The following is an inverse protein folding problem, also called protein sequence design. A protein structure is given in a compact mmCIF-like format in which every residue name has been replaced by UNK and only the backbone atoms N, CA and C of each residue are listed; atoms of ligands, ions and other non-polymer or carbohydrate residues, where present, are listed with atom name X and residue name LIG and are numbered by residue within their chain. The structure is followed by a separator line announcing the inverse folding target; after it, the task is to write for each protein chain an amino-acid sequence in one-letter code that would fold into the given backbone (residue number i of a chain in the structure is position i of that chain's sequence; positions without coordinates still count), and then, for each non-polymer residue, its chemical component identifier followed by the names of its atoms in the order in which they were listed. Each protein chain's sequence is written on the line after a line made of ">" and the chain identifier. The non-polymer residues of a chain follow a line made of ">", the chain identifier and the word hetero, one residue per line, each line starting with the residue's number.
data_IF_619454017074
#
_entry.id   IF_619454017074
#
_cell.length_a   1.000
_cell.length_b   1.000
_cell.length_c   1.000
_cell.angle_alpha   90.00
_cell.angle_beta   90.00
_cell.angle_gamma   90.00
#
_symmetry.space_group_name_H-M   'P 1'
#
loop_
_entity.id
_entity.type
_entity.pdbx_description
1 polymer ?
#
# COMPACT_ATOMS: atom_id res chain seq x y z
N UNK A 1 -17.88 22.77 16.62
CA UNK A 1 -18.66 22.42 17.87
C UNK A 1 -17.40 22.47 18.84
N UNK A 2 -15.90 21.93 18.61
CA UNK A 2 -15.08 21.79 19.22
C UNK A 2 -14.33 23.27 18.55
N UNK A 3 -13.76 24.01 19.73
CA UNK A 3 -12.64 24.95 19.87
C UNK A 3 -11.40 24.72 19.19
N UNK A 4 -10.91 23.53 20.41
CA UNK A 4 -9.52 23.42 20.47
C UNK A 4 -9.87 21.90 20.34
N UNK A 5 -8.25 21.44 19.89
CA UNK A 5 -7.98 19.95 20.25
C UNK A 5 -8.08 19.51 21.95
N UNK A 6 -8.00 20.67 22.57
CA UNK A 6 -8.34 19.91 24.44
C UNK A 6 -9.82 19.42 24.04
N UNK A 7 -10.87 20.04 23.37
CA UNK A 7 -12.10 20.33 23.48
C UNK A 7 -12.38 18.84 23.01
N UNK A 8 -12.14 18.81 21.44
CA UNK A 8 -12.10 17.48 21.07
C UNK A 8 -11.70 15.99 21.63
N UNK A 9 -10.55 16.20 21.91
CA UNK A 9 -9.93 15.37 23.09
C UNK A 9 -11.01 14.93 24.60
N UNK A 10 -11.71 15.99 25.01
CA UNK A 10 -12.67 15.86 26.15
C UNK A 10 -13.99 15.13 25.29
N UNK A 11 -14.15 15.35 24.44
CA UNK A 11 -15.24 15.01 23.70
C UNK A 11 -15.53 13.63 23.46
N UNK A 12 -14.48 13.53 22.73
CA UNK A 12 -13.52 11.77 22.71
C UNK A 12 -13.71 10.91 23.62
N UNK A 13 -13.41 11.66 25.16
CA UNK A 13 -13.19 10.72 26.48
C UNK A 13 -14.82 11.16 27.00
N UNK A 14 -15.67 11.54 26.67
CA UNK A 14 -17.27 12.16 26.95
C UNK A 14 -17.70 10.42 26.34
N UNK A 15 -17.74 10.78 25.02
CA UNK A 15 -18.35 9.41 24.62
C UNK A 15 -17.59 8.29 24.34
N UNK A 16 -16.67 7.87 24.76
CA UNK A 16 -15.84 6.77 25.13
C UNK A 16 -15.38 6.43 24.10
N UNK A 17 -15.21 7.21 22.73
CA UNK A 17 -15.02 6.43 21.27
C UNK A 17 -13.40 6.53 21.43
N UNK A 18 -13.26 5.45 20.66
CA UNK A 18 -12.07 4.67 19.98
C UNK A 18 -12.32 5.72 18.61
N UNK A 19 -10.79 6.56 18.02
CA UNK A 19 -10.76 6.78 17.28
C UNK A 19 -9.52 7.24 16.53
N UNK A 20 -9.88 6.91 15.17
CA UNK A 20 -8.34 7.45 14.36
C UNK A 20 -8.48 8.08 13.00
N UNK A 21 -7.62 8.14 12.41
CA UNK A 21 -7.42 8.12 10.86
C UNK A 21 -6.17 7.64 10.61
N UNK A 22 -6.85 6.87 9.68
CA UNK A 22 -5.35 6.26 8.35
C UNK A 22 -5.67 7.17 7.03
N UNK A 23 -4.62 7.30 6.63
CA UNK A 23 -4.18 7.88 5.03
C UNK A 23 -3.44 6.58 4.01
N UNK A 24 -3.56 6.39 3.09
CA UNK A 24 -2.68 5.05 2.06
C UNK A 24 -2.65 5.76 0.94
N UNK A 25 -1.75 5.16 0.07
CA UNK A 25 -1.69 6.07 -1.94
C UNK A 25 -3.21 6.15 -2.40
N UNK A 26 -4.51 5.54 -1.62
CA UNK A 26 -6.00 6.19 -2.66
C UNK A 26 -6.83 6.57 -1.91
N UNK A 27 -6.31 6.37 -0.31
CA UNK A 27 -7.81 6.71 0.70
C UNK A 27 -7.25 7.69 1.46
N UNK A 28 -8.32 8.72 1.91
CA UNK A 28 -8.14 9.12 3.58
C UNK A 28 -9.19 8.31 4.33
N UNK A 29 -8.91 7.70 5.31
CA UNK A 29 -10.31 7.14 6.37
C UNK A 29 -10.02 7.67 7.63
N UNK A 30 -11.21 8.51 8.04
CA UNK A 30 -11.68 8.98 9.37
C UNK A 30 -12.63 7.88 10.11
N UNK A 31 -12.04 7.32 11.19
CA UNK A 31 -13.35 6.14 12.17
C UNK A 31 -13.29 6.38 13.48
N UNK A 32 -14.77 6.25 13.79
CA UNK A 32 -14.63 6.11 15.17
C UNK A 32 -15.73 4.52 15.99
N UNK A 33 -15.35 4.11 16.71
CA UNK A 33 -15.94 2.83 17.19
C UNK A 33 -16.11 3.72 18.70
N UNK A 34 -17.53 3.22 19.27
CA UNK A 34 -18.73 3.54 20.19
C UNK A 34 -19.78 2.85 20.27
N UNK A 35 -20.19 3.05 21.94
CA UNK A 35 -21.25 2.49 22.18
C UNK A 35 -22.42 2.59 21.18
N UNK A 36 -23.30 1.88 20.98
CA UNK A 36 -24.77 1.89 20.13
C UNK A 36 -25.62 3.30 20.67
N UNK A 37 -25.45 3.57 21.80
CA UNK A 37 -26.22 4.36 22.29
C UNK A 37 -25.87 6.11 22.34
N UNK A 38 -24.66 5.71 21.51
CA UNK A 38 -23.76 7.34 21.08
C UNK A 38 -23.94 7.45 19.50
N UNK A 39 -24.78 6.55 19.19
CA UNK A 39 -24.39 6.39 17.64
C UNK A 39 -25.47 7.83 16.90
N UNK A 40 -26.12 8.88 17.43
CA UNK A 40 -26.08 9.94 17.07
C UNK A 40 -25.14 11.20 17.27
N UNK A 41 -24.84 10.99 18.66
CA UNK A 41 -23.76 12.21 18.80
C UNK A 41 -21.96 11.53 17.85
N UNK A 42 -21.58 10.06 18.10
CA UNK A 42 -20.53 9.88 16.87
C UNK A 42 -20.93 10.15 15.36
N UNK A 43 -21.93 10.02 15.09
CA UNK A 43 -22.26 10.69 14.14
C UNK A 43 -22.01 12.32 14.27
N UNK A 44 -22.50 12.98 14.89
CA UNK A 44 -22.38 14.71 14.83
C UNK A 44 -20.81 14.91 14.98
N UNK A 45 -20.23 14.20 15.69
CA UNK A 45 -18.94 13.88 16.10
C UNK A 45 -17.87 14.45 14.83
N UNK A 46 -18.06 13.08 14.10
CA UNK A 46 -17.82 12.42 12.59
C UNK A 46 -17.88 13.82 11.77
N UNK A 47 -19.25 14.72 11.81
CA UNK A 47 -19.43 15.81 11.14
C UNK A 47 -19.01 16.90 11.17
N UNK A 48 -18.74 16.98 12.59
CA UNK A 48 -17.35 18.32 12.94
C UNK A 48 -16.03 17.95 12.45
N UNK A 49 -15.66 16.82 12.73
CA UNK A 49 -14.50 16.39 12.14
C UNK A 49 -14.01 16.28 11.16
N UNK A 50 -14.67 15.95 10.29
CA UNK A 50 -14.77 15.55 8.74
C UNK A 50 -14.86 17.10 7.97
N UNK A 51 -16.21 17.44 8.29
CA UNK A 51 -16.67 18.87 7.44
C UNK A 51 -16.11 20.17 7.78
N UNK A 52 -15.80 20.37 9.28
CA UNK A 52 -15.72 21.84 9.22
C UNK A 52 -14.06 21.49 10.58
N UNK A 53 -13.32 21.22 9.90
CA UNK A 53 -11.80 21.09 10.69
C UNK A 53 -11.68 22.88 10.68
N UNK A 54 -10.85 23.12 11.45
CA UNK A 54 -10.23 24.84 12.02
C UNK A 54 -9.39 25.06 11.32
N UNK A 55 -8.53 24.15 11.40
CA UNK A 55 -6.96 24.14 10.76
C UNK A 55 -6.44 25.65 11.44
N UNK A 56 -6.54 25.11 12.66
CA UNK A 56 -5.98 26.66 13.52
C UNK A 56 -4.51 26.43 13.50
N UNK A 57 -3.44 28.07 13.21
CA UNK A 57 -2.42 27.78 12.91
C UNK A 57 -1.27 27.51 13.91
N UNK A 58 -2.11 27.63 15.60
CA UNK A 58 -1.10 27.34 16.58
C UNK A 58 -0.60 25.95 16.51
N UNK A 59 -2.45 25.01 16.48
CA UNK A 59 -2.08 23.63 16.72
C UNK A 59 -1.52 23.03 15.02
N UNK A 60 -1.79 23.46 14.52
CA UNK A 60 -0.84 23.02 13.14
C UNK A 60 0.69 22.90 13.26
N UNK A 61 0.66 24.49 13.57
CA UNK A 61 2.56 24.26 13.77
C UNK A 61 2.82 23.44 15.09
N UNK A 62 2.36 23.37 16.19
CA UNK A 62 2.22 21.86 16.73
C UNK A 62 2.70 20.51 16.23
N UNK A 63 1.48 20.34 15.52
CA UNK A 63 1.55 19.24 14.86
C UNK A 63 2.02 18.86 13.61
N UNK A 64 3.11 19.68 13.06
CA UNK A 64 4.08 19.61 11.87
C UNK A 64 5.02 19.03 12.73
N UNK A 65 5.60 19.38 14.08
CA UNK A 65 6.29 19.08 14.75
C UNK A 65 6.25 17.39 15.01
N UNK A 66 5.33 17.38 15.42
CA UNK A 66 4.94 15.70 15.73
C UNK A 66 5.26 15.29 14.60
N UNK A 67 4.11 15.29 13.10
CA UNK A 67 4.43 14.87 11.83
C UNK A 67 6.19 14.46 11.92
N UNK A 68 6.94 15.07 11.72
CA UNK A 68 8.22 15.90 11.70
C UNK A 68 9.13 14.60 12.46
N UNK A 69 8.83 14.30 13.36
CA UNK A 69 9.02 13.14 14.31
C UNK A 69 8.37 12.10 14.01
N UNK A 70 7.31 11.22 13.74
CA UNK A 70 7.17 10.39 12.57
C UNK A 70 8.18 10.42 11.35
N UNK A 71 8.44 10.90 10.79
CA UNK A 71 8.93 10.92 10.12
C UNK A 71 10.54 10.11 10.03
N UNK A 72 11.36 11.30 11.02
CA UNK A 72 12.36 10.96 12.02
C UNK A 72 12.11 9.48 12.17
N UNK A 73 10.94 8.84 13.23
CA UNK A 73 11.29 7.46 13.53
C UNK A 73 11.18 6.72 12.53
N UNK A 74 10.50 6.97 11.64
CA UNK A 74 10.95 5.94 10.42
C UNK A 74 12.60 5.94 9.46
N UNK A 75 13.19 7.48 9.74
CA UNK A 75 14.09 7.25 9.27
C UNK A 75 15.26 6.38 10.48
N UNK A 76 15.12 6.16 11.75
CA UNK A 76 15.73 4.85 12.51
C UNK A 76 15.84 3.48 11.39
N UNK A 77 14.48 3.29 10.67
CA UNK A 77 15.03 2.42 10.63
C UNK A 77 15.83 2.01 8.67
N UNK A 78 16.48 1.33 8.71
CA UNK A 78 17.47 1.14 7.43
C UNK A 78 16.67 0.76 6.09
N UNK A 79 15.44 0.09 6.26
CA UNK A 79 14.71 0.27 5.08
C UNK A 79 13.86 1.32 4.43
N UNK A 80 13.51 2.12 5.49
CA UNK A 80 13.02 3.54 4.63
C UNK A 80 13.59 3.89 4.05
N UNK A 81 14.59 4.22 3.83
CA UNK A 81 15.70 4.58 3.02
C UNK A 81 15.96 3.46 1.64
N UNK A 82 15.72 2.34 1.98
CA UNK A 82 15.19 1.63 0.71
C UNK A 82 14.38 1.95 -0.23
N UNK A 83 13.43 1.92 0.65
CA UNK A 83 11.57 2.14 0.30
C UNK A 83 11.78 3.79 -0.33
N UNK A 84 12.10 4.45 -0.01
CA UNK A 84 12.18 5.55 -0.35
C UNK A 84 12.90 6.18 -1.70
N UNK A 85 14.18 5.59 -1.86
CA UNK A 85 15.08 5.35 -3.22
C UNK A 85 14.11 4.66 -4.07
N UNK A 86 13.59 3.60 -3.84
CA UNK A 86 12.83 2.44 -4.76
C UNK A 86 11.59 3.58 -5.54
N UNK A 87 11.04 3.93 -4.41
CA UNK A 87 9.63 4.56 -4.85
C UNK A 87 10.04 5.93 -6.10
N UNK A 88 11.09 6.50 -5.61
CA UNK A 88 11.29 7.80 -6.49
C UNK A 88 11.97 7.10 -7.72
N UNK A 89 12.49 5.97 -7.88
CA UNK A 89 12.79 5.32 -8.97
C UNK A 89 12.01 4.69 -9.82
N UNK A 90 10.93 4.01 -9.22
CA UNK A 90 9.39 3.08 -9.85
C UNK A 90 8.60 4.12 -10.52
N UNK A 91 8.48 5.37 -9.33
CA UNK A 91 7.23 6.00 -10.02
C UNK A 91 7.31 7.38 -10.53
N UNK A 92 8.75 7.69 -10.76
CA UNK A 92 9.75 9.34 -11.28
C UNK A 92 8.74 10.20 -10.41
N UNK A 93 8.34 11.11 -11.85
CA UNK A 93 7.68 12.50 -11.29
C UNK A 93 6.06 12.07 -10.57
N UNK A 94 5.65 11.12 -10.25
CA UNK A 94 4.67 10.76 -9.53
C UNK A 94 4.68 10.04 -8.30
N UNK A 95 6.23 10.20 -8.01
CA UNK A 95 6.38 9.33 -6.38
C UNK A 95 5.43 10.05 -5.35
N UNK A 96 5.24 11.48 -5.46
CA UNK A 96 4.28 12.10 -4.21
C UNK A 96 3.12 11.16 -3.90
N UNK A 97 2.65 10.49 -5.42
CA UNK A 97 1.30 9.34 -4.66
C UNK A 97 1.24 8.28 -4.54
N UNK A 98 3.03 8.11 -4.17
CA UNK A 98 3.19 6.87 -3.28
C UNK A 98 3.95 7.05 -2.03
N UNK A 99 3.59 8.21 -1.72
CA UNK A 99 4.59 8.89 -0.80
C UNK A 99 3.61 9.04 0.61
N UNK A 100 3.02 8.76 1.21
CA UNK A 100 2.06 9.12 2.32
C UNK A 100 2.51 9.95 3.35
N UNK A 101 3.72 9.68 3.96
CA UNK A 101 4.06 10.75 4.83
C UNK A 101 4.74 11.86 3.77
N UNK A 102 5.10 11.93 2.97
CA UNK A 102 5.75 13.09 2.26
C UNK A 102 7.01 13.34 2.88
N UNK A 103 7.77 14.52 2.45
CA UNK A 103 8.54 14.98 2.17
C UNK A 103 9.07 15.94 3.24
N UNK A 104 10.06 16.07 3.88
CA UNK A 104 10.72 16.33 5.16
C UNK A 104 10.08 18.09 5.27
N UNK A 105 10.18 18.68 4.38
CA UNK A 105 10.58 19.67 4.40
C UNK A 105 9.07 20.63 3.96
N UNK A 106 8.35 19.66 3.50
CA UNK A 106 6.90 19.73 3.12
C UNK A 106 6.03 20.02 4.02
N UNK A 107 6.20 18.65 5.12
CA UNK A 107 5.94 18.77 6.46
C UNK A 107 5.51 19.38 7.30
N UNK A 108 7.09 20.37 7.16
CA UNK A 108 7.53 21.21 8.06
C UNK A 108 6.41 22.75 7.71
N UNK A 109 6.54 22.84 6.20
CA UNK A 109 5.95 23.63 6.05
C UNK A 109 4.45 24.00 4.99
N UNK A 110 3.34 22.48 5.98
CA UNK A 110 2.46 22.93 5.81
C UNK A 110 1.69 23.82 6.70
N UNK A 111 1.05 24.31 5.83
CA UNK A 111 -0.19 25.46 6.25
C UNK A 111 -1.99 25.60 6.14
N UNK A 112 -2.34 26.44 6.98
CA UNK A 112 -3.71 26.12 7.05
C UNK A 112 -4.39 26.21 5.65
N UNK A 113 -3.54 26.66 5.08
CA UNK A 113 -4.11 27.59 3.64
C UNK A 113 -4.27 26.18 2.92
N UNK A 114 -2.92 25.23 3.11
CA UNK A 114 -2.97 24.25 2.33
C UNK A 114 -3.78 23.31 2.37
N UNK A 115 -4.07 23.05 3.50
CA UNK A 115 -5.05 21.80 4.46
C UNK A 115 -6.37 22.13 3.72
N UNK A 116 -7.14 23.52 4.04
CA UNK A 116 -8.00 23.95 3.22
C UNK A 116 -8.29 23.66 1.91
N UNK A 117 -7.18 23.88 0.98
CA UNK A 117 -6.60 23.91 -0.50
C UNK A 117 -7.29 22.74 -0.68
N UNK A 118 -6.67 21.39 -0.09
CA UNK A 118 -6.73 20.03 0.24
C UNK A 118 -8.44 19.80 0.42
N UNK A 119 -9.39 19.93 1.19
CA UNK A 119 -10.47 19.95 1.62
C UNK A 119 -11.31 20.64 0.63
N UNK A 120 -11.10 21.24 0.32
CA UNK A 120 -11.78 22.19 -0.76
C UNK A 120 -11.69 21.36 -2.21
N UNK A 121 -10.29 20.71 -2.15
CA UNK A 121 -10.46 19.91 -3.55
C UNK A 121 -11.00 18.47 -3.44
N UNK A 122 -11.05 17.67 -2.14
CA UNK A 122 -11.74 16.35 -2.46
C UNK A 122 -12.52 16.19 -1.42
N UNK A 123 -12.94 16.80 -0.55
CA UNK A 123 -14.05 16.71 0.54
C UNK A 123 -15.06 16.88 0.40
N UNK A 124 -15.96 16.04 -0.50
CA UNK A 124 -17.66 16.17 -1.05
C UNK A 124 -18.30 15.06 -0.71
N UNK A 125 -19.22 15.23 -0.57
CA UNK A 125 -20.27 13.61 -0.70
C UNK A 125 -20.22 12.59 -2.05
N UNK A 126 -19.87 13.26 -2.68
CA UNK A 126 -19.55 12.47 -4.24
C UNK A 126 -18.10 11.75 -4.29
N UNK A 127 -17.18 12.23 -3.30
CA UNK A 127 -16.48 11.60 -3.10
C UNK A 127 -15.84 11.15 -1.95
N UNK A 128 -16.86 10.89 -1.50
CA UNK A 128 -16.85 10.24 -0.18
C UNK A 128 -17.68 8.86 0.72
N UNK A 129 -17.66 7.76 1.27
CA UNK A 129 -18.72 6.82 1.69
C UNK A 129 -18.44 7.22 3.10
N UNK A 130 -19.81 7.13 3.43
CA UNK A 130 -19.74 6.69 5.09
C UNK A 130 -20.23 4.94 5.22
N UNK A 131 -19.84 4.52 6.02
CA UNK A 131 -19.99 3.27 6.69
C UNK A 131 -20.23 3.12 7.86
N UNK A 132 -21.35 2.35 8.16
CA UNK A 132 -21.97 2.37 9.81
C UNK A 132 -22.14 0.65 9.73
N UNK A 133 -21.49 0.17 10.28
CA UNK A 133 -21.65 -1.62 10.98
C UNK A 133 -21.54 -1.60 12.64
N UNK A 134 -22.50 -2.70 12.93
CA UNK A 134 -22.44 -3.06 14.24
C UNK A 134 -23.92 -2.96 14.71
N UNK A 135 -24.03 -3.09 15.95
CA UNK A 135 -25.80 -3.18 16.48
C UNK A 135 -26.12 -1.74 15.98
N UNK A 136 -26.87 -1.53 14.99
CA UNK A 136 -27.75 -0.45 14.72
C UNK A 136 -29.00 -0.73 14.13
N UNK A 137 -29.84 0.32 13.76
CA UNK A 137 -30.97 -0.11 12.86
C UNK A 137 -31.03 0.93 11.64
N UNK A 138 -31.13 0.09 10.71
CA UNK A 138 -30.47 1.04 9.72
C UNK A 138 -31.71 1.87 8.93
N UNK A 139 -32.79 1.98 9.26
CA UNK A 139 -33.72 3.37 9.17
C UNK A 139 -33.16 4.53 9.77
N UNK A 140 -32.81 4.25 11.22
CA UNK A 140 -32.64 5.27 12.12
C UNK A 140 -30.48 5.92 11.93
N UNK A 141 -30.16 5.27 11.02
CA UNK A 141 -28.79 5.36 10.69
C UNK A 141 -29.01 6.42 9.78
N UNK A 142 -30.32 6.26 8.43
CA UNK A 142 -30.05 6.40 7.44
C UNK A 142 -30.69 8.19 7.43
N UNK A 143 -32.33 8.17 8.65
CA UNK A 143 -32.59 9.30 9.35
C UNK A 143 -31.55 10.28 9.46
N UNK A 144 -30.42 9.67 10.61
CA UNK A 144 -29.59 10.70 11.34
C UNK A 144 -28.70 11.05 10.46
N UNK A 145 -28.50 10.46 9.37
CA UNK A 145 -27.54 10.57 7.99
C UNK A 145 -27.95 11.65 7.85
N UNK A 146 -29.62 11.75 7.43
CA UNK A 146 -30.21 12.74 6.53
C UNK A 146 -30.43 14.02 7.36
N UNK A 147 -30.48 13.96 8.63
CA UNK A 147 -30.34 15.13 9.46
C UNK A 147 -29.26 15.91 9.63
N UNK A 148 -27.83 15.42 9.77
CA UNK A 148 -26.81 15.87 10.11
C UNK A 148 -26.28 16.12 9.01
N UNK A 149 -26.11 15.44 8.07
CA UNK A 149 -25.14 15.61 6.91
C UNK A 149 -26.24 15.81 5.39
N UNK A 150 -27.82 16.08 5.29
CA UNK A 150 -28.29 16.07 4.27
C UNK A 150 -28.07 17.60 3.75
N UNK A 151 -27.59 18.69 4.25
CA UNK A 151 -27.00 19.80 3.91
C UNK A 151 -25.57 19.67 3.20
N UNK A 152 -25.13 18.68 3.33
CA UNK A 152 -23.60 18.43 2.69
C UNK A 152 -23.80 18.41 0.71
N UNK A 153 -23.25 19.28 0.21
CA UNK A 153 -23.93 19.43 -1.12
C UNK A 153 -22.31 18.56 -1.73
N UNK A 154 -22.88 18.15 -3.15
CA UNK A 154 -21.75 17.43 -3.65
C UNK A 154 -21.37 18.49 -4.47
N UNK A 155 -19.55 18.51 -4.89
CA UNK A 155 -19.27 18.96 -5.85
C UNK A 155 -19.48 19.87 -7.45
N UNK A 156 -19.54 20.90 -7.06
CA UNK A 156 -20.37 21.74 -8.64
C UNK A 156 -19.70 21.46 -9.85
N UNK A 157 -18.38 20.59 -9.58
CA UNK A 157 -17.91 20.07 -10.93
C UNK A 157 -17.27 18.41 -10.75
N UNK A 158 -17.03 17.67 -11.73
CA UNK A 158 -16.39 16.54 -11.83
C UNK A 158 -14.78 16.57 -11.40
N UNK A 159 -14.56 16.14 -9.87
CA UNK A 159 -13.23 16.63 -9.39
C UNK A 159 -12.33 15.73 -10.03
N UNK A 160 -12.22 14.89 -10.79
CA UNK A 160 -11.15 13.69 -11.22
C UNK A 160 -11.18 14.37 -12.90
N UNK A 161 -11.58 15.42 -13.45
CA UNK A 161 -11.76 15.91 -14.46
C UNK A 161 -10.75 17.18 -14.33
N UNK A 162 -11.15 17.90 -13.31
CA UNK A 162 -10.68 19.35 -12.88
C UNK A 162 -9.66 19.20 -12.39
N UNK A 163 -9.50 17.93 -11.92
CA UNK A 163 -7.92 17.49 -10.97
C UNK A 163 -7.32 15.57 -11.34
N UNK A 164 -7.15 15.82 -12.66
CA UNK A 164 -6.85 14.58 -13.26
C UNK A 164 -5.79 13.94 -12.68
N UNK A 165 -6.28 12.51 -12.04
CA UNK A 165 -4.90 11.72 -11.87
C UNK A 165 -3.57 11.43 -12.71
N UNK A 166 -3.02 11.76 -12.63
CA UNK A 166 -1.92 11.17 -13.79
C UNK A 166 -1.43 9.52 -13.75
N UNK A 167 -1.16 9.58 -15.26
CA UNK A 167 -0.79 7.73 -15.18
C UNK A 167 0.95 7.66 -14.84
N UNK A 168 0.92 6.66 -14.67
CA UNK A 168 2.94 6.57 -14.27
C UNK A 168 3.35 6.19 -15.50
N UNK A 169 4.52 7.04 -15.76
CA UNK A 169 5.69 6.44 -16.71
C UNK A 169 6.03 4.75 -16.64
N UNK A 170 5.75 3.91 -18.13
CA UNK A 170 6.37 2.87 -17.84
C UNK A 170 8.08 2.77 -17.47
N UNK A 171 8.13 1.91 -16.79
CA UNK A 171 9.83 1.57 -16.40
C UNK A 171 10.21 1.41 -18.04
N UNK A 172 11.16 1.85 -18.20
CA UNK A 172 11.96 1.91 -19.78
C UNK A 172 12.95 0.97 -19.87
N UNK A 173 14.06 0.84 -18.50
CA UNK A 173 14.95 0.09 -18.58
C UNK A 173 14.93 -0.71 -17.08
N UNK A 174 15.67 -1.47 -16.93
CA UNK A 174 16.33 -1.86 -15.48
C UNK A 174 16.94 -1.13 -14.74
N UNK A 175 17.24 -0.78 -13.64
CA UNK A 175 17.39 0.13 -12.79
C UNK A 175 18.18 -0.27 -11.69
N UNK A 176 19.40 -0.50 -11.18
CA UNK A 176 19.78 -1.10 -9.84
C UNK A 176 20.70 -0.25 -9.21
N UNK A 177 20.20 0.18 -7.95
CA UNK A 177 20.90 1.18 -7.06
C UNK A 177 21.22 0.35 -5.71
N UNK A 178 22.01 1.11 -4.96
CA UNK A 178 22.12 0.48 -3.68
C UNK A 178 21.98 1.79 -2.59
N UNK A 179 21.70 1.61 -1.97
CA UNK A 179 20.80 2.57 -0.44
C UNK A 179 22.36 2.28 0.64
N UNK A 180 22.60 3.02 0.91
CA UNK A 180 23.62 2.74 2.13
C UNK A 180 23.44 3.52 3.42
N UNK A 181 23.40 2.65 4.62
CA UNK A 181 22.71 2.61 5.89
C UNK A 181 23.83 2.08 6.79
N UNK A 182 24.26 3.15 8.07
CA UNK A 182 25.01 2.25 9.14
C UNK A 182 23.87 1.45 10.09
N UNK A 183 22.68 1.38 10.01
CA UNK A 183 22.31 0.72 10.88
C UNK A 183 21.69 -0.52 10.25
N UNK A 184 21.93 -0.70 8.83
CA UNK A 184 22.05 -1.70 8.51
C UNK A 184 22.53 -3.02 8.63
N UNK A 185 21.68 -4.14 9.43
CA UNK A 185 22.52 -5.11 9.90
C UNK A 185 22.74 -6.60 8.92
N UNK A 186 22.06 -6.36 8.09
CA UNK A 186 21.73 -7.58 6.93
C UNK A 186 21.29 -6.54 5.52
N UNK A 187 21.99 -7.10 4.57
CA UNK A 187 21.98 -6.89 3.29
C UNK A 187 20.33 -7.17 3.00
N UNK A 188 20.00 -6.00 2.48
CA UNK A 188 18.17 -6.31 1.60
C UNK A 188 18.51 -5.84 0.09
N UNK A 189 17.46 -6.76 -0.34
CA UNK A 189 17.64 -6.49 -2.00
C UNK A 189 15.97 -6.70 -2.13
N UNK A 190 15.68 -5.31 -2.84
CA UNK A 190 14.07 -5.07 -3.13
C UNK A 190 14.21 -5.20 -4.67
N UNK A 191 13.30 -6.07 -5.69
CA UNK A 191 12.57 -5.79 -6.44
C UNK A 191 11.91 -4.85 -7.29
N UNK A 192 11.55 -4.74 -8.04
CA UNK A 192 10.03 -3.98 -8.22
C UNK A 192 9.34 -3.67 -9.44
N UNK A 193 8.26 -4.25 -9.74
CA UNK A 193 7.84 -3.60 -11.14
C UNK A 193 6.55 -3.19 -10.82
N UNK A 194 6.36 -2.67 -12.27
CA UNK A 194 4.63 -1.88 -12.18
C UNK A 194 3.79 -2.98 -12.47
N UNK A 195 2.64 -3.31 -11.38
CA UNK A 195 1.85 -4.71 -11.66
C UNK A 195 0.56 -3.68 -12.35
N UNK A 196 -0.58 -5.14 -12.02
CA UNK A 196 -1.67 -4.81 -12.47
C UNK A 196 -2.92 -3.41 -11.59
N UNK A 197 -3.23 -2.78 -12.42
CA UNK A 197 -4.58 -2.33 -11.99
C UNK A 197 -5.88 -2.16 -12.04
N UNK A 198 -6.61 -1.78 -11.21
CA UNK A 198 -8.60 -2.65 -11.36
C UNK A 198 -8.90 -2.24 -12.41
N UNK A 199 -8.28 -0.87 -13.02
CA UNK A 199 -8.93 0.01 -14.66
C UNK A 199 -9.06 -0.92 -15.24
N UNK A 200 -7.84 -1.38 -15.53
CA UNK A 200 -7.34 -2.12 -17.06
C UNK A 200 -6.83 -3.05 -16.86
N UNK A 201 -7.11 -4.16 -15.96
CA UNK A 201 -6.20 -5.54 -15.72
C UNK A 201 -7.16 -5.93 -14.79
N UNK A 202 -8.17 -6.31 -14.56
CA UNK A 202 -8.42 -6.67 -12.97
C UNK A 202 -8.14 -8.67 -13.22
N UNK A 203 -8.71 -8.94 -13.87
CA UNK A 203 -8.07 -10.32 -13.71
C UNK A 203 -6.86 -10.84 -14.06
N UNK A 204 -5.48 -9.97 -14.24
CA UNK A 204 -4.09 -10.01 -13.37
C UNK A 204 -4.33 -10.16 -12.04
N UNK A 205 -4.80 -9.15 -11.20
CA UNK A 205 -4.90 -8.41 -9.91
C UNK A 205 -5.11 -9.92 -9.28
N UNK A 206 -6.21 -10.97 -9.32
CA UNK A 206 -6.36 -11.53 -8.58
C UNK A 206 -5.33 -13.45 -9.09
N UNK A 207 -4.59 -13.17 -10.13
CA UNK A 207 -3.61 -13.92 -10.85
C UNK A 207 -2.49 -13.35 -9.61
N UNK A 208 -2.38 -12.54 -9.55
CA UNK A 208 -1.01 -11.81 -8.70
C UNK A 208 -1.42 -12.46 -7.34
N UNK A 209 -2.03 -12.45 -6.75
CA UNK A 209 -2.93 -12.34 -5.14
C UNK A 209 -2.12 -13.91 -4.86
N UNK A 210 -2.76 -14.75 -5.72
CA UNK A 210 -2.64 -16.16 -5.78
C UNK A 210 -1.41 -16.74 -6.40
N UNK A 211 -0.66 -16.04 -7.36
CA UNK A 211 0.78 -16.41 -7.27
C UNK A 211 1.60 -16.14 -6.55
N UNK A 212 1.58 -14.77 -5.66
CA UNK A 212 1.67 -14.42 -4.58
C UNK A 212 1.71 -15.38 -3.07
N UNK A 213 0.73 -15.19 -3.08
CA UNK A 213 0.56 -16.99 -2.03
C UNK A 213 1.38 -18.09 -2.06
N UNK A 214 1.17 -18.44 -3.49
CA UNK A 214 1.92 -19.81 -4.08
C UNK A 214 3.55 -19.78 -3.85
N UNK A 215 3.75 -18.30 -3.82
CA UNK A 215 5.49 -18.56 -3.53
C UNK A 215 6.03 -18.39 -2.00
N UNK A 216 4.55 -18.14 -0.82
CA UNK A 216 4.95 -17.77 -0.05
C UNK A 216 4.78 -18.96 0.94
N UNK A 217 4.17 -20.20 0.52
CA UNK A 217 3.64 -21.26 0.61
C UNK A 217 5.12 -22.22 0.89
N UNK A 218 6.13 -22.66 2.80
CA UNK A 218 6.98 -23.18 2.88
C UNK A 218 7.25 -23.85 1.65
N UNK A 219 6.79 -24.82 1.42
CA UNK A 219 6.59 -26.12 0.42
C UNK A 219 7.15 -25.81 -0.96
N UNK A 220 6.79 -24.33 -1.51
CA UNK A 220 7.08 -23.78 -2.63
C UNK A 220 8.68 -23.94 -2.66
N UNK A 221 8.98 -23.85 -4.55
CA UNK A 221 10.08 -24.04 -5.21
C UNK A 221 11.09 -22.86 -4.34
N UNK A 222 10.41 -21.65 -4.65
CA UNK A 222 11.54 -20.64 -4.37
C UNK A 222 11.79 -20.52 -2.52
N UNK A 223 10.76 -20.71 -1.79
CA UNK A 223 11.30 -20.95 -0.42
C UNK A 223 12.30 -22.06 0.11
N UNK A 224 12.01 -23.33 -0.69
CA UNK A 224 12.98 -24.25 -0.74
C UNK A 224 14.16 -23.88 -1.25
N UNK A 225 14.27 -23.39 -2.87
CA UNK A 225 15.52 -22.79 -3.25
C UNK A 225 16.73 -21.99 -2.76
N UNK A 226 15.53 -20.98 -1.80
CA UNK A 226 16.44 -20.21 -1.06
C UNK A 226 16.65 -19.91 0.39
N UNK A 227 15.61 -20.25 1.08
CA UNK A 227 15.70 -20.07 2.42
C UNK A 227 15.91 -22.21 3.40
N UNK A 228 14.96 -23.19 2.73
CA UNK A 228 15.70 -24.24 3.36
C UNK A 228 17.00 -24.61 2.90
N UNK A 229 17.70 -24.27 1.88
CA UNK A 229 19.16 -23.92 1.63
C UNK A 229 20.26 -23.36 2.50
N UNK A 230 19.27 -22.66 2.56
CA UNK A 230 20.17 -21.01 3.48
C UNK A 230 21.34 -20.42 2.64
N UNK A 231 20.76 -20.12 1.41
CA UNK A 231 21.42 -19.17 0.47
C UNK A 231 20.03 -17.35 0.58
N UNK A 232 19.04 -17.64 1.63
CA UNK A 232 18.11 -16.15 1.90
C UNK A 232 18.09 -16.80 3.54
N UNK A 233 17.70 -15.62 4.51
CA UNK A 233 17.06 -15.49 5.36
C UNK A 233 15.59 -15.61 5.25
N UNK A 234 15.30 -14.99 4.33
CA UNK A 234 14.11 -14.46 3.86
C UNK A 234 13.74 -14.37 2.31
N UNK A 235 12.46 -14.87 1.76
CA UNK A 235 11.96 -14.21 0.71
C UNK A 235 10.51 -14.30 0.62
N UNK A 236 10.10 -12.90 0.28
CA UNK A 236 8.77 -13.04 -0.09
C UNK A 236 8.52 -12.48 -1.53
N UNK A 237 7.11 -12.79 -2.22
CA UNK A 237 6.61 -12.01 -3.44
C UNK A 237 5.51 -11.47 -2.99
N UNK A 238 5.04 -10.42 -3.39
CA UNK A 238 4.04 -9.28 -3.26
C UNK A 238 3.18 -8.47 -4.46
N UNK A 239 2.31 -8.46 -4.05
CA UNK A 239 1.90 -7.17 -5.01
C UNK A 239 0.19 -6.74 -4.25
N UNK A 240 0.41 -5.54 -4.59
CA UNK A 240 -0.91 -4.40 -3.80
C UNK A 240 -1.63 -3.99 -4.89
N UNK A 241 -2.69 -4.50 -5.02
CA UNK A 241 -3.77 -4.15 -5.66
C UNK A 241 -4.14 -2.46 -5.58
N UNK A 242 -4.46 -1.86 -6.67
CA UNK A 242 -5.06 -0.44 -6.61
C UNK A 242 -5.28 0.16 -7.68
N UNK A 243 -5.81 1.23 -7.61
CA UNK A 243 -7.01 1.57 -8.76
C UNK A 243 -6.57 2.08 -9.90
N UNK A 244 -5.05 2.89 -9.66
CA UNK A 244 -3.66 3.24 -10.46
C UNK A 244 -2.85 2.44 -9.95
N UNK A 245 -1.99 1.54 -10.78
CA UNK A 245 -0.80 1.02 -10.79
C UNK A 245 -0.41 1.07 -9.59
N UNK A 246 -0.14 -0.31 -9.07
CA UNK A 246 0.70 -0.41 -7.60
C UNK A 246 1.61 -1.80 -7.51
N UNK A 247 2.87 -1.79 -7.17
CA UNK A 247 4.09 -2.71 -7.37
C UNK A 247 3.69 -3.82 -7.16
N UNK A 248 4.69 -4.59 -7.66
CA UNK A 248 4.91 -6.16 -7.47
C UNK A 248 5.94 -5.75 -6.99
N UNK A 249 6.48 -6.55 -5.72
CA UNK A 249 7.70 -6.47 -4.77
C UNK A 249 8.23 -8.05 -4.76
N UNK A 250 9.47 -8.12 -4.93
CA UNK A 250 10.74 -9.39 -4.18
C UNK A 250 11.12 -8.61 -3.51
N UNK A 251 10.78 -8.79 -2.15
CA UNK A 251 11.84 -8.76 -0.77
C UNK A 251 12.59 -10.35 -0.15
N UNK A 252 14.12 -9.87 -0.48
CA UNK A 252 15.14 -10.75 -0.19
C UNK A 252 15.94 -10.53 0.79
N UNK A 253 15.99 -11.06 1.86
CA UNK A 253 17.19 -10.81 2.90
C UNK A 253 18.03 -12.39 2.80
N UNK A 254 18.96 -11.68 1.58
CA UNK A 254 19.91 -13.02 1.77
C UNK A 254 20.91 -13.55 2.86
N UNK A 255 21.61 -14.17 2.87
CA UNK A 255 22.68 -14.75 3.13
C UNK A 255 23.85 -13.96 3.16
N UNK A 256 24.62 -13.12 3.50
CA UNK A 256 25.71 -12.32 3.59
C UNK A 256 26.99 -13.56 2.55
N UNK A 257 27.40 -14.63 3.28
CA UNK A 257 28.01 -15.28 2.99
C UNK A 257 27.93 -16.41 1.48
N UNK A 258 26.86 -16.25 0.93
CA UNK A 258 26.50 -16.59 -0.02
C UNK A 258 25.76 -15.95 -0.96
N UNK A 259 26.11 -14.66 -1.07
CA UNK A 259 24.74 -13.92 -1.73
C UNK A 259 25.04 -13.71 -3.55
N UNK A 260 26.20 -14.44 -3.92
CA UNK A 260 26.26 -14.38 -5.41
C UNK A 260 25.42 -15.35 -5.51
N UNK A 261 25.80 -16.51 -4.82
CA UNK A 261 24.61 -17.86 -5.11
C UNK A 261 23.00 -17.45 -5.14
N UNK A 262 22.64 -16.69 -4.12
CA UNK A 262 21.46 -16.24 -3.61
C UNK A 262 20.74 -15.61 -4.91
N UNK A 263 21.64 -14.45 -5.06
CA UNK A 263 21.27 -13.74 -6.36
C UNK A 263 21.23 -14.06 -7.74
N UNK A 264 21.54 -15.59 -8.18
CA UNK A 264 21.86 -16.54 -9.15
C UNK A 264 20.81 -17.18 -9.37
N UNK A 265 20.81 -18.08 -8.01
CA UNK A 265 19.27 -19.10 -7.74
C UNK A 265 18.04 -18.20 -7.75
N UNK A 266 18.11 -16.53 -7.15
CA UNK A 266 16.61 -15.51 -7.43
C UNK A 266 16.43 -15.49 -8.61
N UNK A 267 17.11 -15.30 -9.73
CA UNK A 267 17.10 -15.06 -11.28
C UNK A 267 16.66 -16.72 -11.63
N UNK A 268 17.40 -17.53 -11.73
CA UNK A 268 16.42 -19.28 -12.28
C UNK A 268 15.43 -18.82 -11.60
N UNK A 269 14.76 -19.10 -10.60
CA UNK A 269 13.47 -19.08 -10.44
C UNK A 269 12.20 -18.52 -11.04
N UNK A 270 12.90 -17.19 -11.21
CA UNK A 270 12.43 -15.66 -11.46
C UNK A 270 12.20 -16.09 -13.02
N UNK A 271 13.21 -16.84 -13.77
CA UNK A 271 13.30 -17.44 -14.77
C UNK A 271 11.76 -18.56 -15.29
N UNK A 272 11.91 -19.58 -14.30
CA UNK A 272 11.18 -20.78 -14.67
C UNK A 272 9.59 -20.49 -13.77
N UNK A 273 9.01 -19.18 -13.33
CA UNK A 273 8.12 -19.27 -13.25
C UNK A 273 6.86 -19.57 -13.72
N UNK A 274 6.86 -19.05 -14.83
CA UNK A 274 5.81 -19.63 -16.59
C UNK A 274 6.14 -21.05 -16.55
N UNK A 275 7.06 -21.89 -15.88
CA UNK A 275 6.94 -23.05 -16.25
C UNK A 275 6.11 -23.81 -16.24
N UNK A 276 5.66 -25.36 -16.72
CA UNK A 276 4.28 -25.79 -16.45
C UNK A 276 4.23 -26.40 -15.39
N UNK A 277 5.48 -27.00 -14.68
CA UNK A 277 5.49 -27.87 -13.34
C UNK A 277 6.33 -27.43 -12.09
N UNK A 278 6.30 -25.76 -12.06
CA UNK A 278 7.24 -24.78 -11.29
C UNK A 278 6.28 -24.97 -10.23
N UNK A 279 5.04 -24.69 -10.18
CA UNK A 279 3.89 -25.11 -9.16
C UNK A 279 2.56 -26.27 -9.39
N UNK A 280 2.62 -26.71 -8.35
CA UNK A 280 1.37 -27.94 -8.47
C UNK A 280 -0.03 -27.53 -8.73
N UNK A 281 -0.94 -28.17 -9.06
CA UNK A 281 -2.87 -27.34 -9.16
C UNK A 281 -2.95 -27.98 -7.55
N UNK A 282 -2.22 -28.59 -6.53
CA UNK A 282 -2.22 -28.69 -5.08
C UNK A 282 -2.02 -27.34 -4.28
N UNK A 283 -0.69 -26.52 -5.38
CA UNK A 283 -0.05 -25.46 -4.78
C UNK A 283 -1.23 -24.32 -4.91
N UNK A 284 -1.55 -24.22 -5.99
CA UNK A 284 -2.56 -23.24 -6.56
C UNK A 284 -3.91 -23.47 -5.91
N UNK A 285 -4.83 -24.91 -5.66
CA UNK A 285 -6.04 -24.94 -4.81
C UNK A 285 -5.76 -24.03 -3.21
N UNK A 286 -4.72 -24.57 -2.77
CA UNK A 286 -3.99 -24.11 -1.52
C UNK A 286 -4.09 -22.22 -0.89
N UNK A 287 -3.33 -22.34 -2.20
CA UNK A 287 -3.14 -20.69 -2.43
C UNK A 287 -4.98 -20.05 -2.44
N UNK A 288 -6.19 -20.45 -3.30
CA UNK A 288 -7.01 -19.87 -3.10
C UNK A 288 -7.59 -20.00 -2.13
N UNK A 289 -7.63 -21.09 -1.22
CA UNK A 289 -8.53 -21.61 -0.05
C UNK A 289 -8.18 -20.72 1.02
N UNK A 290 -6.82 -20.28 1.08
CA UNK A 290 -6.02 -19.57 2.22
C UNK A 290 -6.39 -18.27 2.30
N UNK A 291 -6.49 -17.89 0.56
CA UNK A 291 -7.26 -16.35 0.64
C UNK A 291 -8.53 -16.04 0.77
N UNK A 292 -9.48 -17.62 0.66
CA UNK A 292 -10.65 -17.15 0.95
C UNK A 292 -11.01 -17.12 2.15
N UNK A 293 -10.12 -18.10 3.35
CA UNK A 293 -10.27 -18.24 4.71
C UNK A 293 -9.67 -16.92 5.50
N UNK A 294 -8.37 -16.21 4.80
CA UNK A 294 -8.33 -14.86 4.98
C UNK A 294 -9.26 -13.95 4.86
N UNK A 295 -10.25 -13.72 3.61
CA UNK A 295 -10.83 -13.02 3.78
C UNK A 295 -12.35 -13.29 4.71
N UNK A 296 -12.41 -14.26 5.06
CA UNK A 296 -13.39 -15.02 5.80
C UNK A 296 -13.03 -14.06 7.08
N UNK A 297 -11.94 -14.62 7.42
CA UNK A 297 -11.75 -14.14 8.96
C UNK A 297 -11.47 -12.47 8.98
N UNK A 298 -11.09 -11.82 8.17
CA UNK A 298 -11.10 -9.93 7.81
C UNK A 298 -12.73 -10.12 8.20
N UNK A 299 -13.87 -10.62 7.86
CA UNK A 299 -15.20 -10.13 8.09
C UNK A 299 -15.74 -10.15 9.13
N UNK A 300 -15.12 -11.20 10.03
CA UNK A 300 -15.58 -12.24 11.49
C UNK A 300 -15.59 -10.64 12.20
N UNK A 301 -14.70 -9.39 12.02
CA UNK A 301 -14.51 -8.18 12.82
C UNK A 301 -14.80 -6.93 12.15
N UNK A 302 -16.12 -6.24 12.87
CA UNK A 302 -16.91 -5.37 12.24
C UNK A 302 -15.96 -4.58 12.13
N UNK A 303 -14.68 -3.92 12.40
CA UNK A 303 -14.19 -2.75 12.56
C UNK A 303 -13.36 -3.24 10.89
N UNK A 304 -12.92 -4.49 11.10
CA UNK A 304 -12.00 -4.79 9.75
C UNK A 304 -12.77 -5.29 8.78
N UNK A 305 -14.02 -5.55 8.86
CA UNK A 305 -15.05 -5.51 7.92
C UNK A 305 -15.02 -4.09 7.09
N UNK A 306 -15.36 -3.02 8.04
CA UNK A 306 -15.61 -1.64 7.53
C UNK A 306 -14.48 -1.00 6.48
N UNK A 307 -13.50 -0.82 7.23
CA UNK A 307 -11.81 -0.78 6.58
C UNK A 307 -12.10 -1.54 5.26
N UNK A 308 -11.73 -2.70 5.15
CA UNK A 308 -11.91 -3.60 4.13
C UNK A 308 -13.07 -3.08 3.03
N UNK A 309 -14.09 -2.99 3.22
CA UNK A 309 -15.14 -2.58 2.54
C UNK A 309 -14.80 -0.69 1.55
N UNK A 310 -14.41 -0.18 2.44
CA UNK A 310 -13.80 1.47 2.39
C UNK A 310 -12.62 1.27 1.50
N UNK A 311 -11.61 0.34 2.00
CA UNK A 311 -10.58 0.66 1.16
C UNK A 311 -11.15 -0.23 -0.43
N UNK A 312 -11.43 -1.14 -0.64
CA UNK A 312 -11.81 -1.71 -1.98
C UNK A 312 -12.55 -0.47 -2.81
N UNK A 313 -13.15 -0.13 -1.90
CA UNK A 313 -14.15 1.34 -2.77
C UNK A 313 -13.47 1.98 -3.66
N UNK A 314 -12.28 2.60 -2.62
CA UNK A 314 -11.35 3.42 -3.11
C UNK A 314 -10.69 2.40 -4.28
N UNK A 315 -9.85 1.64 -3.66
CA UNK A 315 -8.86 1.15 -4.30
C UNK A 315 -9.35 0.37 -5.46
N UNK A 316 -10.35 -0.04 -5.83
CA UNK A 316 -11.05 -1.08 -6.92
C UNK A 316 -12.85 -0.36 -7.25
N UNK A 317 -13.67 -1.30 -6.30
CA UNK A 317 -15.13 -1.07 -6.85
C UNK A 317 -15.58 -2.44 -5.61
N UNK A 318 -17.01 -2.24 -5.31
CA UNK A 318 -17.50 -2.70 -4.01
C UNK A 318 -17.85 -3.84 -4.65
N UNK A 319 -17.48 -4.24 -6.58
CA UNK A 319 -18.22 -5.20 -7.26
C UNK A 319 -16.76 -6.26 -7.06
N UNK A 320 -15.51 -5.77 -6.84
CA UNK A 320 -13.75 -6.39 -6.68
C UNK A 320 -14.30 -6.47 -5.80
N UNK A 321 -15.20 -5.94 -4.13
CA UNK A 321 -14.80 -6.92 -2.97
C UNK A 321 -15.89 -8.01 -3.13
N UNK A 322 -16.91 -7.73 -3.48
CA UNK A 322 -18.37 -8.64 -3.10
C UNK A 322 -18.03 -9.90 -3.96
N UNK A 323 -17.53 -9.61 -5.16
CA UNK A 323 -16.92 -10.92 -6.08
C UNK A 323 -15.64 -11.77 -5.68
N UNK A 324 -15.19 -11.03 -4.69
CA UNK A 324 -13.50 -11.36 -4.33
C UNK A 324 -12.90 -12.81 -4.63
N UNK A 325 -13.65 -13.16 -3.77
CA UNK A 325 -13.39 -14.73 -3.36
C UNK A 325 -13.60 -15.71 -4.85
N UNK A 326 -15.21 -15.70 -5.30
CA UNK A 326 -15.59 -16.05 -6.88
C UNK A 326 -14.27 -15.92 -7.92
N UNK A 327 -13.66 -14.04 -7.86
CA UNK A 327 -12.64 -14.28 -8.93
C UNK A 327 -11.52 -14.83 -8.67
N UNK A 328 -11.21 -14.65 -7.58
CA UNK A 328 -9.68 -15.79 -6.94
C UNK A 328 -10.07 -17.70 -7.59
N UNK A 329 -10.91 -18.02 -6.97
CA UNK A 329 -11.68 -18.96 -7.07
C UNK A 329 -11.73 -20.01 -8.39
N UNK A 330 -11.75 -18.71 -9.76
CA UNK A 330 -11.81 -18.83 -10.89
C UNK A 330 -10.44 -18.81 -11.64
N UNK A 331 -9.66 -18.35 -11.07
CA UNK A 331 -8.07 -17.96 -11.44
C UNK A 331 -7.50 -19.77 -11.89
N UNK A 332 -6.93 -20.12 -13.17
CA UNK A 332 -6.23 -20.14 -14.25
C UNK A 332 -4.67 -20.52 -13.72
N UNK A 333 -4.08 -21.93 -14.03
CA UNK A 333 -2.68 -21.43 -14.23
C UNK A 333 -2.39 -20.54 -15.21
N UNK A 334 -2.84 -20.84 -16.18
CA UNK A 334 -3.11 -19.75 -17.65
C UNK A 334 -2.92 -17.72 -17.65
N UNK A 335 -3.78 -17.65 -16.62
CA UNK A 335 -4.18 -16.52 -15.69
C UNK A 335 -2.76 -15.77 -14.98
N UNK A 336 -2.24 -17.37 -14.70
CA UNK A 336 -0.79 -16.91 -13.39
C UNK A 336 0.23 -16.65 -14.66
N UNK A 337 0.10 -17.68 -15.39
CA UNK A 337 1.00 -17.33 -16.44
C UNK A 337 1.76 -16.71 -17.36
N UNK A 338 -0.17 -15.68 -17.51
CA UNK A 338 -0.15 -14.60 -18.04
C UNK A 338 0.09 -13.38 -17.21
N UNK A 339 0.17 -13.49 -16.28
CA UNK A 339 0.16 -12.18 -15.28
C UNK A 339 1.74 -11.98 -15.25
N UNK A 340 2.49 -13.35 -15.01
CA UNK A 340 3.74 -13.57 -15.11
C UNK A 340 4.57 -12.77 -16.06
N UNK A 341 4.06 -13.22 -17.62
CA UNK A 341 4.56 -12.70 -18.38
C UNK A 341 4.70 -11.27 -19.00
N UNK A 342 3.48 -11.00 -18.51
CA UNK A 342 2.76 -9.29 -18.99
C UNK A 342 3.67 -8.67 -18.02
N UNK A 343 3.57 -8.91 -16.45
CA UNK A 343 4.13 -8.01 -15.61
C UNK A 343 5.54 -8.33 -15.09
N UNK A 344 5.94 -9.25 -15.32
CA UNK A 344 7.34 -9.65 -14.33
C UNK A 344 8.52 -10.28 -15.26
N UNK A 345 8.53 -11.49 -16.36
CA UNK A 345 9.32 -12.49 -16.70
C UNK A 345 9.40 -11.41 -18.22
N UNK A 346 11.24 -10.58 -17.90
CA UNK A 346 11.66 -10.30 -19.18
C UNK A 346 11.35 -8.36 -19.06
N UNK A 347 10.69 -8.22 -18.06
CA UNK A 347 10.07 -6.97 -17.98
C UNK A 347 11.34 -6.09 -16.97
N UNK A 348 11.36 -4.75 -17.53
CA UNK A 348 12.48 -3.74 -16.64
C UNK A 348 11.65 -3.60 -15.49
N UNK A 349 12.77 -3.45 -14.24
CA UNK A 349 12.34 -3.56 -12.87
C UNK A 349 13.21 -2.31 -12.46
N UNK A 350 12.99 -1.80 -11.26
CA UNK A 350 14.00 -1.22 -10.32
C UNK A 350 14.12 -2.35 -9.15
N UNK A 351 15.41 -2.55 -9.21
CA UNK A 351 16.45 -3.25 -7.83
C UNK A 351 16.69 -2.50 -6.68
N UNK A 352 16.93 -2.32 -5.61
CA UNK A 352 17.51 -1.65 -4.82
C UNK A 352 17.92 -2.64 -4.08
N UNK A 353 19.52 -2.39 -3.38
CA UNK A 353 20.39 -3.31 -2.68
C UNK A 353 20.50 -2.15 -1.02
N UNK A 354 20.41 -2.61 -0.29
CA UNK A 354 20.61 -2.06 1.34
C UNK A 354 21.46 -2.71 1.99
N UNK A 355 22.83 -2.00 2.52
CA UNK A 355 23.83 -2.59 2.81
C UNK A 355 24.52 -1.22 3.78
N UNK A 356 25.44 -1.47 4.97
CA UNK A 356 25.87 -0.66 5.22
C UNK A 356 27.64 -0.53 5.18
N UNK A 357 28.13 0.62 5.45
CA UNK A 357 29.46 0.52 4.73
C UNK A 357 30.32 -0.78 4.75
N UNK A 358 30.12 -1.09 6.06
CA UNK A 358 30.83 -2.45 6.95
C UNK A 358 30.63 -3.78 5.61
N UNK A 359 29.53 -3.61 5.25
CA UNK A 359 29.40 -5.06 4.49
C UNK A 359 30.02 -4.42 2.80
N UNK A 360 30.27 -3.70 2.29
CA UNK A 360 30.42 -3.05 0.66
C UNK A 360 31.47 -4.08 0.30
N UNK A 361 32.85 -4.02 1.22
CA UNK A 361 34.06 -4.82 0.85
C UNK A 361 33.93 -6.17 1.22
N UNK A 362 33.08 -6.70 1.63
CA UNK A 362 32.75 -8.42 2.13
C UNK A 362 31.59 -9.13 1.11
N UNK A 363 31.11 -7.84 0.60
CA UNK A 363 30.28 -8.27 -0.71
C UNK A 363 30.08 -8.24 -2.49
N UNK A 364 30.43 -9.02 -3.29
CA UNK A 364 30.69 -8.85 -4.51
C UNK A 364 29.82 -7.99 -5.23
N UNK A 365 29.42 -6.89 -5.16
CA UNK A 365 28.57 -6.21 -5.53
C UNK A 365 29.19 -5.99 -6.87
N UNK A 366 29.82 -6.11 -7.45
CA UNK A 366 30.27 -5.85 -9.13
C UNK A 366 29.75 -6.76 -9.60
N UNK A 367 30.01 -8.01 -9.19
CA UNK A 367 29.48 -9.29 -10.15
C UNK A 367 27.84 -9.47 -9.94
N UNK A 368 27.46 -9.10 -9.09
CA UNK A 368 26.06 -9.63 -8.42
C UNK A 368 25.13 -8.05 -8.40
N UNK A 369 25.60 -7.13 -8.75
CA UNK A 369 24.44 -5.88 -8.89
C UNK A 369 25.23 -4.53 -9.06
N UNK A 370 25.33 -4.95 -10.77
CA UNK A 370 25.76 -3.56 -11.49
C UNK A 370 24.76 -2.25 -11.29
N UNK A 371 25.03 -1.83 -10.60
CA UNK A 371 24.44 0.08 -10.27
C UNK A 371 24.73 0.09 -12.04
N UNK A 372 23.19 1.20 -12.24
CA UNK A 372 22.90 1.47 -13.54
C UNK A 372 23.34 3.37 -13.48
N UNK A 373 24.11 3.28 -14.10
CA UNK A 373 24.58 4.90 -14.45
C UNK A 373 23.99 5.50 -15.45
N UNK A 374 24.10 6.50 -14.80
CA UNK A 374 23.14 7.87 -15.89
C UNK A 374 23.48 7.80 -17.29
N UNK A 375 24.77 7.53 -17.69
CA UNK A 375 24.98 7.43 -19.16
C UNK A 375 24.91 5.87 -19.82
N UNK A 376 24.25 4.69 -19.19
CA UNK A 376 23.72 3.99 -19.88
C UNK A 376 22.27 4.04 -20.07
N UNK A 377 21.49 5.18 -19.87
CA UNK A 377 20.27 5.45 -20.15
C UNK A 377 20.46 6.20 -22.13
N UNK A 378 21.28 6.39 -22.07
CA UNK A 378 21.58 7.06 -23.70
C UNK A 378 21.71 5.87 -24.95
N UNK A 379 22.20 4.53 -24.31
CA UNK A 379 22.89 3.56 -25.25
C UNK A 379 21.71 2.67 -25.21
N UNK A 380 20.01 2.63 -25.00
CA UNK A 380 19.14 1.60 -25.83
C UNK A 380 17.91 2.75 -26.54
#
# INVERSE_FOLDING_TARGET
>A
DYPSQEAYLERVNELGIVFNGTTSDERVNYFVTLNKNKLTEGLEFMNSAARYPKFLKEEMERENVVVAGEFQRNESNPVFFLLRDMGRKLWGKEYSRKNTIGEYPVILGATPQIMQDIKDRYYYPNNSMMVVAGDVNHDKVFSEMQRIYGDWQPSTFNIFEKYPIPEFEPIKYTQNFITENENAQVPILLMSWHGPDTRRDLKATFAADVFSFILQQQNSKLQKALVETGLAYQVSVSYQTQKYTGPIQIFLVPNPAKMEEAMKVLNEQIAMWDNPDYFTDEQIQTAKEMLDIEDQYSKEQTSDYVHTVTYWWASASLDYYTNYVNNIKSVTRDDINNYIRKYIKGKPYVAGLLVSAAMKPMLPLDKIFKVTNDIDKLSI
#
